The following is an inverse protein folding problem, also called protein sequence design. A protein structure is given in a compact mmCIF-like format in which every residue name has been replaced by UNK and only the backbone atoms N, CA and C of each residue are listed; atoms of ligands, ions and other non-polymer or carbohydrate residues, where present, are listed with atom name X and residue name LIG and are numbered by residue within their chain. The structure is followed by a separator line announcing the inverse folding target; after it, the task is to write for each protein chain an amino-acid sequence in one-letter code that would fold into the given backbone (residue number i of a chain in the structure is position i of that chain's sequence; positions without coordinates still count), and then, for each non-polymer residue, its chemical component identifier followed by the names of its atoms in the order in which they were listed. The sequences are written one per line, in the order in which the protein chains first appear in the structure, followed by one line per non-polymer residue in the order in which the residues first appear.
data_IF_495614509766
#
_entry.id   IF_495614509766
#
_cell.length_a   1.000
_cell.length_b   1.000
_cell.length_c   1.000
_cell.angle_alpha   90.00
_cell.angle_beta   90.00
_cell.angle_gamma   90.00
#
_symmetry.space_group_name_H-M   'P 1'
#
loop_
_entity.id
_entity.type
_entity.pdbx_description
1 polymer ?
#
# COMPACT_ATOMS: atom_id res chain seq x y z
N UNK A 1 6.62 -30.34 -11.76
CA UNK A 1 7.13 -28.81 -12.59
C UNK A 1 6.53 -28.00 -12.40
N UNK A 2 6.20 -26.31 -11.78
CA UNK A 2 6.39 -25.26 -11.48
C UNK A 2 6.99 -23.69 -12.26
N UNK A 3 6.79 -23.51 -12.75
CA UNK A 3 7.45 -22.11 -13.22
C UNK A 3 6.60 -20.98 -12.73
N UNK A 4 7.62 -20.00 -12.72
CA UNK A 4 6.54 -18.72 -12.29
C UNK A 4 7.52 -17.52 -12.83
N UNK A 5 7.12 -16.62 -13.27
CA UNK A 5 7.61 -15.12 -14.05
C UNK A 5 6.97 -14.14 -13.28
N UNK A 6 7.97 -13.67 -13.00
CA UNK A 6 7.81 -12.11 -12.20
C UNK A 6 7.40 -10.88 -12.91
N UNK A 7 5.95 -10.74 -13.25
CA UNK A 7 5.72 -9.65 -13.57
C UNK A 7 5.96 -7.83 -13.29
N UNK A 8 5.88 -7.93 -12.06
CA UNK A 8 6.21 -6.58 -11.01
C UNK A 8 5.57 -7.18 -9.68
N UNK A 9 6.04 -6.17 -8.93
CA UNK A 9 5.78 -5.84 -7.53
C UNK A 9 5.43 -7.36 -6.66
N UNK A 10 4.39 -7.52 -6.35
CA UNK A 10 3.84 -8.84 -5.62
C UNK A 10 3.23 -9.80 -6.99
N UNK A 11 3.21 -9.22 -8.45
CA UNK A 11 2.38 -10.00 -9.06
C UNK A 11 2.94 -10.92 -9.94
N UNK A 12 2.48 -12.33 -9.76
CA UNK A 12 3.34 -14.12 -10.07
C UNK A 12 2.30 -13.83 -11.40
N UNK A 13 3.28 -14.30 -12.80
CA UNK A 13 2.49 -15.54 -13.12
C UNK A 13 3.30 -17.27 -12.84
N UNK A 14 2.29 -17.88 -12.27
CA UNK A 14 2.66 -19.24 -11.88
C UNK A 14 1.80 -20.42 -12.87
N UNK A 15 2.97 -21.17 -13.40
CA UNK A 15 2.44 -21.95 -14.37
C UNK A 15 2.76 -23.59 -14.19
N UNK A 16 2.07 -24.86 -13.90
CA UNK A 16 1.62 -26.08 -13.86
C UNK A 16 1.79 -26.89 -15.34
N UNK A 17 1.66 -27.64 -15.43
CA UNK A 17 1.49 -28.73 -16.72
C UNK A 17 -0.02 -28.21 -17.49
N UNK A 18 -0.77 -27.86 -16.82
CA UNK A 18 -2.15 -27.75 -17.07
C UNK A 18 -2.85 -26.39 -16.60
N UNK A 19 -2.34 -25.80 -15.57
CA UNK A 19 -2.88 -24.55 -15.07
C UNK A 19 -1.95 -23.61 -15.06
N UNK A 20 -2.67 -22.23 -14.79
CA UNK A 20 -1.51 -20.78 -15.14
C UNK A 20 -2.75 -19.76 -14.15
N UNK A 21 -2.14 -19.29 -12.59
CA UNK A 21 -2.74 -18.63 -11.87
C UNK A 21 -1.73 -17.33 -11.88
N UNK A 22 -2.60 -15.88 -11.84
CA UNK A 22 -2.00 -14.61 -12.24
C UNK A 22 -2.40 -14.55 -10.43
N UNK A 23 -1.31 -13.84 -10.13
CA UNK A 23 -1.58 -12.80 -8.76
C UNK A 23 -1.66 -11.70 -8.87
N UNK A 24 -2.28 -10.55 -7.97
CA UNK A 24 -2.47 -9.28 -7.79
C UNK A 24 -2.14 -8.46 -9.14
N UNK A 25 -2.93 -8.57 -10.25
CA UNK A 25 -2.23 -8.20 -11.41
C UNK A 25 -2.11 -6.61 -11.24
N UNK A 26 -1.11 -5.86 -11.31
CA UNK A 26 -0.82 -4.44 -11.91
C UNK A 26 -0.04 -4.19 -12.66
N UNK A 27 -0.59 -3.92 -14.12
CA UNK A 27 -0.33 -3.78 -15.35
C UNK A 27 0.08 -2.21 -15.98
N UNK A 28 -0.13 -1.46 -15.53
CA UNK A 28 -0.46 -0.10 -15.95
C UNK A 28 0.97 0.61 -15.08
N UNK A 29 1.88 2.03 -15.91
CA UNK A 29 2.10 2.93 -16.00
C UNK A 29 2.22 3.41 -13.84
N UNK A 30 0.70 4.00 -14.05
CA UNK A 30 0.93 4.69 -12.55
C UNK A 30 -0.13 3.68 -11.80
N UNK A 31 0.49 4.07 -10.74
CA UNK A 31 0.05 2.90 -9.07
C UNK A 31 -0.64 3.90 -8.30
N UNK A 32 -1.46 3.52 -7.52
CA UNK A 32 -1.66 3.87 -6.47
C UNK A 32 -2.97 5.25 -6.42
N UNK A 33 -3.74 5.65 -6.88
CA UNK A 33 -3.67 7.16 -6.87
C UNK A 33 -3.04 7.87 -7.78
N UNK A 34 -2.55 7.39 -8.61
CA UNK A 34 -0.84 7.63 -9.60
C UNK A 34 -0.34 8.34 -9.17
N UNK A 35 0.50 8.04 -8.02
CA UNK A 35 2.10 8.57 -6.98
C UNK A 35 2.74 7.96 -7.08
N UNK A 36 2.86 6.46 -7.77
CA UNK A 36 3.87 5.70 -7.94
C UNK A 36 4.18 4.65 -9.17
N UNK A 37 4.44 4.22 -9.48
CA UNK A 37 5.06 3.46 -10.74
C UNK A 37 6.43 2.34 -10.64
N UNK A 38 5.84 1.42 -11.49
CA UNK A 38 7.01 -0.05 -10.70
C UNK A 38 8.93 0.61 -10.56
N UNK A 39 9.10 -0.31 -10.22
CA UNK A 39 10.52 0.00 -9.81
C UNK A 39 11.62 -1.38 -9.99
N UNK A 40 12.54 -1.74 -10.92
CA UNK A 40 12.68 -1.55 -12.50
C UNK A 40 11.52 -1.20 -12.99
N UNK A 41 11.14 -0.24 -14.27
CA UNK A 41 10.46 0.22 -14.82
C UNK A 41 10.26 -0.79 -15.93
N UNK A 42 9.20 -1.70 -16.39
CA UNK A 42 8.76 -2.86 -17.51
C UNK A 42 8.24 -2.64 -18.63
N UNK A 43 8.36 -3.37 -19.66
CA UNK A 43 7.51 -3.20 -20.52
C UNK A 43 6.69 -4.44 -20.62
N UNK A 44 5.98 -4.66 -20.84
CA UNK A 44 4.95 -5.91 -20.46
C UNK A 44 3.84 -6.04 -21.81
N UNK A 45 4.39 -7.22 -22.96
CA UNK A 45 3.50 -7.18 -24.09
C UNK A 45 2.26 -8.50 -23.31
N UNK A 46 0.89 -7.59 -23.09
CA UNK A 46 -0.32 -7.96 -22.17
C UNK A 46 -0.95 -9.03 -23.42
N UNK A 47 -0.62 -9.02 -24.71
CA UNK A 47 -0.82 -10.08 -25.72
C UNK A 47 0.00 -11.13 -25.82
N UNK A 48 0.59 -11.12 -24.80
CA UNK A 48 1.61 -12.46 -25.07
C UNK A 48 1.15 -13.32 -23.87
N UNK A 49 0.76 -12.72 -22.86
CA UNK A 49 0.04 -13.16 -21.49
C UNK A 49 -0.38 -14.68 -21.70
N UNK A 50 0.07 -15.54 -21.50
CA UNK A 50 -0.50 -17.18 -21.64
C UNK A 50 -2.21 -17.27 -20.75
N UNK A 51 -3.10 -17.74 -21.63
CA UNK A 51 -4.19 -17.89 -21.19
C UNK A 51 -4.42 -18.42 -19.22
N UNK A 52 -5.21 -17.07 -18.43
CA UNK A 52 -5.26 -17.72 -17.26
C UNK A 52 -6.38 -18.54 -16.97
N UNK A 53 -5.84 -19.56 -15.78
CA UNK A 53 -7.33 -20.30 -15.22
C UNK A 53 -8.00 -19.79 -13.87
N UNK A 54 -6.35 -19.61 -13.13
CA UNK A 54 -7.20 -18.69 -11.58
C UNK A 54 -6.54 -17.54 -11.15
N UNK A 55 -7.23 -16.19 -11.53
CA UNK A 55 -7.21 -14.80 -11.13
C UNK A 55 -7.14 -14.87 -9.37
N UNK A 56 -5.89 -14.58 -8.70
CA UNK A 56 -6.19 -14.79 -7.32
C UNK A 56 -5.94 -13.03 -6.91
N UNK A 57 -6.57 -12.40 -6.22
CA UNK A 57 -6.64 -11.23 -5.54
C UNK A 57 -6.23 -11.41 -4.02
N UNK A 58 -5.15 -10.97 -3.33
CA UNK A 58 -4.59 -10.91 -2.07
C UNK A 58 -5.41 -10.43 -0.90
N UNK A 59 -5.51 -9.10 -1.23
CA UNK A 59 -6.23 -7.54 -0.29
C UNK A 59 -6.20 -6.43 -1.37
N UNK A 60 -7.16 -5.74 -0.19
CA UNK A 60 -7.72 -4.29 -1.11
C UNK A 60 -6.39 -3.40 -1.63
N UNK A 61 -5.16 -3.27 -0.88
CA UNK A 61 -4.20 -2.36 -1.04
C UNK A 61 -4.44 -1.91 -2.84
N UNK A 62 -3.99 -0.90 -3.46
CA UNK A 62 -4.55 -0.84 -4.85
C UNK A 62 -3.22 -0.98 -5.75
N UNK A 63 -1.90 -1.43 -4.80
CA UNK A 63 -0.84 -2.17 -5.69
C UNK A 63 -0.90 -3.55 -5.72
N UNK A 64 -1.88 -4.59 -5.04
CA UNK A 64 -2.72 -5.47 -5.12
C UNK A 64 -3.97 -5.81 -5.72
N UNK A 65 -4.55 -4.64 -5.29
CA UNK A 65 -5.83 -4.15 -6.25
C UNK A 65 -6.31 -3.52 -6.78
N UNK A 66 -6.11 -3.82 -8.25
CA UNK A 66 -6.10 -2.56 -9.70
C UNK A 66 -6.84 -2.44 -10.28
N UNK A 67 -7.78 -1.96 -10.10
CA UNK A 67 -9.38 -1.59 -10.41
C UNK A 67 -9.21 -1.34 -12.25
N UNK A 68 -8.11 -1.11 -12.66
CA UNK A 68 -7.45 -0.56 -14.41
C UNK A 68 -7.62 -1.91 -14.91
N UNK A 69 -6.10 -2.26 -14.74
CA UNK A 69 -5.85 -3.86 -14.98
C UNK A 69 -6.94 -4.56 -14.95
N UNK A 70 -7.67 -4.84 -13.64
CA UNK A 70 -8.95 -5.61 -13.51
C UNK A 70 -10.04 -5.50 -14.76
N UNK A 71 -10.25 -4.03 -15.08
CA UNK A 71 -11.17 -3.78 -16.26
C UNK A 71 -10.65 -4.43 -17.73
N UNK A 72 -9.08 -4.41 -17.92
CA UNK A 72 -8.90 -4.84 -19.05
C UNK A 72 -9.25 -6.38 -18.82
N UNK A 73 -8.56 -6.64 -18.18
CA UNK A 73 -8.75 -8.78 -17.99
C UNK A 73 -10.29 -9.30 -18.49
N UNK A 74 -10.82 -7.92 -17.91
CA UNK A 74 -12.66 -8.74 -18.36
C UNK A 74 -12.87 -8.14 -19.94
N UNK A 75 -12.07 -7.73 -20.79
CA UNK A 75 -12.47 -7.56 -22.00
C UNK A 75 -12.13 -8.67 -22.62
N UNK A 76 -12.61 -9.02 -23.92
CA UNK A 76 -12.29 -10.17 -24.82
C UNK A 76 -10.62 -9.78 -25.26
N UNK A 77 -9.90 -9.96 -24.40
CA UNK A 77 -8.68 -9.97 -25.09
C UNK A 77 -7.86 -11.18 -24.81
N UNK A 78 -8.51 -12.58 -24.68
CA UNK A 78 -7.86 -13.80 -24.11
C UNK A 78 -6.93 -14.14 -23.19
N UNK A 79 -6.81 -13.21 -22.22
CA UNK A 79 -6.02 -13.44 -21.18
C UNK A 79 -6.75 -14.16 -20.11
N UNK A 80 -8.20 -13.52 -19.57
CA UNK A 80 -8.87 -14.57 -18.65
C UNK A 80 -9.73 -15.51 -19.77
N UNK A 81 -9.63 -16.53 -18.74
CA UNK A 81 -10.46 -18.16 -20.14
C UNK A 81 -11.60 -17.99 -18.97
N UNK A 82 -12.50 -18.38 -20.06
CA UNK A 82 -13.98 -17.78 -20.41
C UNK A 82 -14.46 -19.00 -18.72
N UNK A 83 -13.74 -20.09 -18.18
CA UNK A 83 -13.92 -20.88 -17.05
C UNK A 83 -13.33 -20.42 -15.72
N UNK A 84 -12.35 -19.10 -15.99
CA UNK A 84 -11.46 -19.06 -15.14
C UNK A 84 -12.12 -18.60 -13.82
N UNK A 85 -11.60 -19.39 -12.47
CA UNK A 85 -11.20 -19.23 -11.15
C UNK A 85 -10.94 -17.92 -10.74
N UNK A 86 -11.98 -17.23 -9.80
CA UNK A 86 -11.51 -16.43 -9.17
C UNK A 86 -11.18 -15.84 -7.51
N UNK A 87 -10.29 -16.02 -7.32
CA UNK A 87 -10.29 -15.72 -5.39
C UNK A 87 -10.00 -14.31 -4.86
N UNK A 88 -10.52 -14.04 -4.03
CA UNK A 88 -10.62 -13.01 -3.62
C UNK A 88 -10.89 -13.29 -1.55
N UNK A 89 -10.26 -12.13 -0.87
CA UNK A 89 -10.33 -12.40 0.72
C UNK A 89 -11.81 -12.13 1.07
N UNK A 90 -12.22 -11.99 1.99
CA UNK A 90 -14.07 -11.89 2.62
C UNK A 90 -13.63 -10.47 3.03
N UNK A 91 -13.22 -9.30 1.43
CA UNK A 91 -13.74 -8.16 1.72
C UNK A 91 -14.57 -7.58 1.23
N UNK A 92 -15.77 -6.89 1.81
CA UNK A 92 -17.00 -6.37 1.08
C UNK A 92 -16.85 -5.22 0.12
N UNK A 93 -15.29 -4.23 0.15
CA UNK A 93 -15.13 -3.59 -0.62
C UNK A 93 -14.54 -4.19 -2.46
N UNK A 94 -13.64 -5.09 -1.79
CA UNK A 94 -12.84 -6.11 -3.46
C UNK A 94 -14.34 -6.48 -4.09
N UNK A 95 -15.17 -7.16 -2.72
CA UNK A 95 -16.38 -8.40 -3.63
C UNK A 95 -17.04 -7.21 -4.65
N UNK A 96 -17.60 -6.01 -3.90
CA UNK A 96 -18.37 -4.97 -4.45
C UNK A 96 -17.80 -4.72 -5.92
N UNK A 97 -16.82 -4.13 -6.06
CA UNK A 97 -15.63 -3.62 -6.88
C UNK A 97 -15.90 -4.49 -7.75
N UNK A 98 -15.27 -5.73 -7.52
CA UNK A 98 -15.28 -7.06 -8.41
C UNK A 98 -16.55 -7.08 -9.52
N UNK A 99 -17.49 -7.16 -8.43
CA UNK A 99 -18.96 -7.64 -8.86
C UNK A 99 -19.63 -6.08 -10.08
N UNK A 100 -18.87 -5.15 -9.64
CA UNK A 100 -19.19 -3.72 -10.14
C UNK A 100 -18.73 -4.00 -11.54
N UNK A 101 -17.61 -4.47 -11.67
CA UNK A 101 -16.76 -4.14 -12.48
C UNK A 101 -17.08 -5.42 -14.00
N UNK A 102 -17.68 -6.30 -13.50
CA UNK A 102 -18.09 -7.86 -14.05
C UNK A 102 -17.83 -9.10 -13.68
N UNK A 103 -17.45 -9.38 -12.52
CA UNK A 103 -16.98 -10.59 -12.07
C UNK A 103 -18.00 -10.93 -11.43
N UNK A 104 -18.48 -12.47 -12.28
CA UNK A 104 -19.53 -13.46 -12.07
C UNK A 104 -18.99 -14.24 -10.67
N UNK A 105 -18.35 -15.06 -10.85
CA UNK A 105 -18.26 -16.38 -10.18
C UNK A 105 -16.71 -16.08 -9.09
N UNK A 106 -17.17 -15.05 -8.37
CA UNK A 106 -15.86 -15.04 -7.41
C UNK A 106 -15.88 -15.83 -6.29
N UNK A 107 -15.08 -16.97 -5.80
CA UNK A 107 -14.70 -17.82 -4.46
C UNK A 107 -14.19 -16.62 -3.46
N UNK A 108 -14.68 -16.08 -2.65
CA UNK A 108 -14.19 -15.85 -1.04
C UNK A 108 -13.07 -17.35 -0.40
N UNK A 109 -12.11 -16.64 -0.35
CA UNK A 109 -11.09 -17.93 0.55
C UNK A 109 -10.99 -17.58 1.99
N UNK A 110 -10.75 -18.86 2.57
CA UNK A 110 -10.27 -18.75 3.89
C UNK A 110 -9.04 -19.43 4.05
N UNK A 111 -8.41 -18.85 5.51
CA UNK A 111 -6.91 -19.53 5.85
C UNK A 111 -6.80 -20.96 6.06
N UNK A 112 -5.89 -21.08 4.89
CA UNK A 112 -5.41 -22.90 4.81
C UNK A 112 -6.41 -23.83 4.47
N UNK A 113 -7.46 -23.20 3.66
CA UNK A 113 -8.66 -23.94 2.88
C UNK A 113 -8.10 -24.19 1.48
N UNK A 114 -7.99 -25.73 1.56
CA UNK A 114 -7.35 -26.28 0.13
C UNK A 114 -8.52 -25.82 -1.28
N UNK A 115 -7.70 -24.83 -2.09
CA UNK A 115 -8.74 -25.14 -3.27
C UNK A 115 -7.78 -25.75 -4.32
N UNK A 116 -8.28 -27.13 -5.07
CA UNK A 116 -7.98 -28.06 -6.24
C UNK A 116 -8.58 -27.70 -7.59
N UNK A 117 -7.87 -26.71 -8.29
CA UNK A 117 -7.47 -26.53 -9.57
C UNK A 117 -6.89 -26.94 -10.59
N UNK A 118 -7.43 -28.22 -11.38
CA UNK A 118 -7.21 -29.34 -12.35
C UNK A 118 -5.61 -29.87 -11.96
N UNK A 119 -4.34 -29.63 -12.43
CA UNK A 119 -3.18 -30.43 -11.39
C UNK A 119 -2.40 -29.45 -10.33
N UNK A 120 -3.15 -28.02 -9.62
CA UNK A 120 -2.77 -27.76 -8.91
C UNK A 120 -3.54 -28.09 -7.33
N UNK A 121 -3.02 -27.39 -6.49
CA UNK A 121 -3.36 -26.77 -4.95
C UNK A 121 -3.28 -25.45 -4.92
N UNK A 122 -4.03 -25.20 -4.35
CA UNK A 122 -3.78 -23.48 -3.63
C UNK A 122 -3.76 -23.25 -2.61
N UNK A 123 -3.95 -22.99 -1.32
CA UNK A 123 -3.68 -22.81 -0.08
C UNK A 123 -3.49 -21.44 0.43
N UNK A 124 -4.17 -20.53 0.40
CA UNK A 124 -4.39 -19.21 1.02
C UNK A 124 -3.70 -19.40 2.73
N UNK A 125 -2.60 -18.23 2.86
CA UNK A 125 -2.25 -18.45 3.75
C UNK A 125 -2.49 -16.86 4.75
N UNK A 126 -3.05 -17.05 6.34
CA UNK A 126 -3.13 -15.73 7.10
C UNK A 126 -1.97 -14.73 6.97
N UNK A 127 -2.44 -13.68 6.93
CA UNK A 127 -1.75 -12.35 7.72
C UNK A 127 -2.11 -12.06 9.02
N UNK A 128 -0.95 -11.11 9.82
CA UNK A 128 -1.14 -10.63 10.57
C UNK A 128 -1.17 -9.67 10.67
N UNK A 129 -0.75 -9.07 9.03
CA UNK A 129 -1.27 -7.70 9.27
C UNK A 129 -2.87 -7.02 9.46
N UNK A 130 -2.93 -6.39 10.74
CA UNK A 130 -4.00 -5.70 11.24
C UNK A 130 -3.78 -4.19 11.17
N UNK A 131 -3.06 -3.83 10.87
CA UNK A 131 -2.54 -2.68 10.25
C UNK A 131 -3.96 -1.48 10.00
N UNK A 132 -4.80 -1.02 11.20
CA UNK A 132 -5.68 -0.63 11.93
C UNK A 132 -5.61 1.44 12.11
N UNK A 133 -5.11 1.91 11.53
CA UNK A 133 -5.37 3.15 11.86
C UNK A 133 -6.77 4.00 11.27
N UNK A 134 -7.81 3.02 10.57
CA UNK A 134 -8.73 3.04 10.37
C UNK A 134 -10.07 1.72 10.90
N UNK A 135 -10.66 2.32 11.63
CA UNK A 135 -11.96 1.54 12.68
C UNK A 135 -11.98 0.36 11.51
N UNK A 136 -11.35 -0.36 10.59
CA UNK A 136 -11.66 -1.01 9.56
C UNK A 136 -10.39 -2.27 9.35
N UNK A 137 -10.98 -3.43 9.73
CA UNK A 137 -10.08 -4.09 9.61
C UNK A 137 -9.99 -5.21 7.83
N UNK A 138 -8.81 -5.00 7.15
CA UNK A 138 -8.60 -5.56 6.26
C UNK A 138 -8.50 -6.91 5.61
N UNK A 139 -9.11 -7.72 5.57
CA UNK A 139 -8.34 -9.15 5.13
C UNK A 139 -7.72 -9.59 4.29
N UNK A 140 -5.74 -9.83 4.60
CA UNK A 140 -4.90 -9.87 3.71
C UNK A 140 -4.17 -11.76 3.67
N UNK A 141 -4.05 -12.38 2.47
CA UNK A 141 -3.82 -13.61 2.48
C UNK A 141 -2.30 -13.37 1.50
N UNK A 142 -1.46 -14.33 1.82
CA UNK A 142 -0.53 -14.93 0.85
C UNK A 142 -1.17 -16.37 0.06
N UNK A 143 -0.21 -16.49 -0.91
CA UNK A 143 -0.94 -17.84 -1.46
C UNK A 143 0.34 -18.84 -2.09
N UNK A 144 0.17 -20.34 -1.48
CA UNK A 144 0.62 -21.28 -1.48
C UNK A 144 0.02 -22.02 -2.90
N UNK A 145 0.59 -22.47 -3.82
CA UNK A 145 0.58 -23.42 -4.75
C UNK A 145 1.50 -24.48 -5.03
N UNK A 146 0.84 -25.80 -5.57
CA UNK A 146 1.23 -26.96 -5.23
C UNK A 146 1.25 -27.91 -6.32
N UNK A 147 1.86 -28.09 -7.25
CA UNK A 147 1.51 -28.95 -8.51
C UNK A 147 1.52 -30.69 -8.17
N UNK A 148 1.52 -31.08 -6.83
CA UNK A 148 2.15 -32.45 -6.11
C UNK A 148 3.33 -33.00 -6.11
N UNK A 149 4.65 -31.66 -6.44
CA UNK A 149 5.57 -32.18 -6.28
C UNK A 149 6.61 -31.29 -5.69
N UNK A 150 5.73 -29.94 -6.01
CA UNK A 150 6.82 -29.11 -5.61
C UNK A 150 6.06 -27.89 -5.10
N UNK A 151 6.48 -26.80 -4.12
CA UNK A 151 5.60 -25.65 -3.31
C UNK A 151 6.31 -24.72 -3.65
N UNK A 152 5.51 -23.45 -4.51
CA UNK A 152 5.54 -22.05 -4.14
C UNK A 152 4.96 -21.05 -3.30
N UNK A 153 5.50 -20.60 -2.63
CA UNK A 153 4.80 -19.21 -1.90
C UNK A 153 4.85 -18.10 -2.14
N UNK A 154 3.82 -17.14 -2.51
CA UNK A 154 3.73 -16.11 -2.48
C UNK A 154 3.41 -15.56 -1.00
N UNK A 155 4.43 -14.53 -0.78
CA UNK A 155 3.57 -14.32 0.93
C UNK A 155 2.87 -12.81 0.66
N UNK A 156 3.50 -12.20 -0.34
CA UNK A 156 2.76 -10.90 -0.89
C UNK A 156 3.05 -9.87 0.63
N UNK A 157 2.38 -9.33 1.27
CA UNK A 157 2.56 -8.27 2.76
C UNK A 157 2.37 -9.09 3.71
N UNK A 158 2.24 -10.17 3.90
CA UNK A 158 1.77 -10.85 4.94
C UNK A 158 2.51 -10.97 5.97
N UNK A 159 2.30 -10.46 7.25
CA UNK A 159 3.08 -10.55 8.75
C UNK A 159 2.86 -12.09 9.08
N UNK A 160 3.50 -12.93 8.72
CA UNK A 160 3.05 -14.43 9.10
C UNK A 160 4.10 -14.57 10.43
N UNK A 161 3.39 -15.37 11.56
CA UNK A 161 3.66 -16.02 13.08
C UNK A 161 4.04 -17.33 12.89
N UNK A 162 4.74 -17.91 13.78
CA UNK A 162 5.07 -19.15 13.81
C UNK A 162 4.43 -20.37 13.55
N UNK A 163 3.21 -20.33 14.12
CA UNK A 163 2.34 -21.31 13.65
C UNK A 163 2.23 -21.09 12.06
N UNK A 164 1.79 -20.16 12.07
CA UNK A 164 1.83 -20.25 10.09
C UNK A 164 2.68 -21.35 9.48
N UNK A 165 4.01 -20.56 9.52
CA UNK A 165 4.95 -21.53 9.23
C UNK A 165 5.06 -22.77 9.52
N UNK A 166 4.64 -23.60 11.01
CA UNK A 166 4.65 -24.67 10.83
C UNK A 166 3.48 -24.87 10.67
N UNK A 167 2.26 -24.68 10.05
CA UNK A 167 0.97 -25.36 9.50
C UNK A 167 1.70 -25.71 7.92
N UNK A 168 2.48 -24.38 7.44
CA UNK A 168 2.90 -24.77 6.25
C UNK A 168 3.58 -26.13 5.78
N UNK A 169 4.88 -26.12 6.28
CA UNK A 169 6.00 -27.17 6.52
C UNK A 169 4.63 -28.06 7.23
N UNK A 170 4.01 -28.44 7.87
CA UNK A 170 2.96 -29.50 8.35
C UNK A 170 2.54 -30.34 7.17
N UNK A 171 1.89 -29.17 6.21
CA UNK A 171 1.26 -29.57 5.04
C UNK A 171 2.11 -29.87 3.86
N UNK A 172 3.10 -29.80 3.81
CA UNK A 172 4.25 -29.74 2.21
C UNK A 172 5.14 -29.76 2.42
N UNK A 173 5.54 -30.05 3.87
CA UNK A 173 7.05 -30.79 4.06
C UNK A 173 8.16 -29.52 4.59
N UNK A 174 8.04 -29.28 3.44
CA UNK A 174 8.86 -27.94 2.67
C UNK A 174 8.80 -26.98 1.44
N UNK A 175 8.55 -25.85 1.58
CA UNK A 175 8.54 -24.91 0.18
C UNK A 175 9.13 -24.85 -0.66
N UNK A 176 9.70 -24.61 -1.69
CA UNK A 176 10.73 -24.86 -2.84
C UNK A 176 11.32 -23.66 -3.36
N UNK A 177 10.41 -22.50 -3.48
CA UNK A 177 10.40 -21.28 -4.04
C UNK A 177 9.50 -20.63 -3.06
N UNK A 178 9.91 -19.88 -1.75
CA UNK A 178 9.56 -18.83 -1.16
C UNK A 178 9.33 -17.35 -1.99
N UNK A 179 8.57 -16.25 -2.54
CA UNK A 179 8.66 -14.86 -2.39
C UNK A 179 8.39 -14.34 -1.52
N UNK A 180 9.08 -13.75 -1.42
CA UNK A 180 9.19 -13.15 0.89
C UNK A 180 9.49 -11.73 0.79
N UNK A 181 8.76 -11.28 1.98
CA UNK A 181 8.90 -9.63 1.97
C UNK A 181 10.54 -9.38 2.56
N UNK A 182 10.60 -8.32 1.73
CA UNK A 182 12.36 -7.68 2.11
C UNK A 182 12.28 -6.56 2.50
N UNK A 183 11.50 -5.87 2.21
CA UNK A 183 11.73 -4.08 2.78
C UNK A 183 10.55 -3.68 3.65
N UNK A 184 10.91 -3.02 4.81
CA UNK A 184 9.57 -2.39 5.55
C UNK A 184 9.34 -1.04 5.05
N UNK A 185 8.31 -0.43 4.03
CA UNK A 185 7.52 0.48 3.59
C UNK A 185 8.07 1.63 4.95
N UNK A 186 8.61 2.74 4.50
CA UNK A 186 8.03 3.61 5.42
C UNK A 186 7.28 4.89 4.95
N UNK A 187 5.86 4.47 3.72
CA UNK A 187 5.40 5.25 3.34
C UNK A 187 4.10 6.32 4.61
N UNK A 188 4.38 7.42 4.19
CA UNK A 188 3.14 8.31 5.06
C UNK A 188 4.05 8.75 6.03
N UNK A 189 5.91 8.05 6.73
CA UNK A 189 6.31 8.28 8.08
C UNK A 189 6.65 10.00 7.54
N UNK A 190 7.18 10.56 6.27
CA UNK A 190 7.48 11.80 6.15
C UNK A 190 6.01 12.55 6.46
N UNK A 191 4.87 12.19 5.91
CA UNK A 191 3.74 13.33 5.97
C UNK A 191 3.57 13.08 7.90
N UNK A 192 3.56 12.42 8.26
CA UNK A 192 3.25 11.86 10.03
C UNK A 192 4.13 12.45 10.80
N UNK A 193 5.40 12.88 10.45
CA UNK A 193 6.99 13.18 10.95
C UNK A 193 7.42 11.76 11.72
N UNK A 194 6.80 10.80 11.17
CA UNK A 194 7.54 9.33 12.05
C UNK A 194 8.98 9.31 11.78
N UNK A 195 9.68 8.13 12.29
CA UNK A 195 11.08 8.05 12.30
C UNK A 195 11.27 7.35 11.16
N UNK A 196 12.33 7.72 10.14
CA UNK A 196 13.42 7.21 9.22
C UNK A 196 14.04 6.15 9.16
N UNK A 197 14.18 5.24 11.08
CA UNK A 197 15.11 4.61 11.21
C UNK A 197 14.62 2.93 10.62
N UNK A 198 15.17 2.02 9.83
CA UNK A 198 15.25 0.85 9.71
C UNK A 198 14.78 0.62 10.83
N UNK A 199 13.16 0.03 10.69
CA UNK A 199 12.48 -0.68 11.55
C UNK A 199 12.89 -2.19 12.03
N UNK A 200 13.83 -2.20 12.94
CA UNK A 200 14.18 -3.46 13.34
C UNK A 200 13.54 -4.63 13.51
N UNK A 201 12.83 -4.40 14.61
CA UNK A 201 11.88 -5.32 15.26
C UNK A 201 11.02 -5.72 13.84
N UNK A 202 10.62 -5.45 12.79
CA UNK A 202 10.16 -5.85 11.76
C UNK A 202 10.52 -6.41 10.66
N UNK A 203 12.02 -5.66 10.19
CA UNK A 203 12.90 -6.11 9.63
C UNK A 203 13.78 -7.13 9.87
N UNK A 204 13.79 -7.87 10.94
CA UNK A 204 13.37 -9.14 12.06
C UNK A 204 13.02 -10.19 11.61
N UNK A 205 12.02 -9.81 11.67
CA UNK A 205 10.78 -11.00 11.32
C UNK A 205 10.99 -11.45 10.09
N UNK A 206 10.98 -10.61 8.67
CA UNK A 206 11.62 -11.39 7.63
C UNK A 206 12.57 -12.25 7.58
N UNK A 207 13.68 -12.05 8.34
CA UNK A 207 14.70 -13.07 7.98
C UNK A 207 14.56 -14.14 8.66
N UNK A 208 13.55 -13.99 10.07
CA UNK A 208 13.10 -15.14 10.88
C UNK A 208 12.27 -15.81 10.23
N UNK A 209 11.18 -14.77 9.25
CA UNK A 209 10.76 -15.93 8.81
C UNK A 209 11.56 -17.06 7.46
N UNK A 210 12.52 -16.38 6.95
CA UNK A 210 12.73 -17.67 5.82
C UNK A 210 13.48 -18.30 6.89
N UNK A 211 14.40 -17.95 7.90
CA UNK A 211 14.81 -19.01 8.94
C UNK A 211 14.00 -20.19 9.47
N UNK A 212 12.97 -19.64 9.96
CA UNK A 212 12.24 -20.54 10.33
C UNK A 212 11.51 -21.42 8.96
N UNK A 213 11.46 -21.01 7.65
CA UNK A 213 10.72 -21.92 6.96
C UNK A 213 11.54 -22.50 6.44
N UNK A 214 12.83 -22.05 5.95
CA UNK A 214 13.95 -23.43 5.73
C UNK A 214 13.36 -23.51 3.83
N UNK A 215 12.95 -22.33 3.65
CA UNK A 215 12.79 -22.78 1.92
C UNK A 215 13.81 -23.22 1.08
N UNK A 216 13.84 -24.07 0.08
CA UNK A 216 15.00 -24.25 -0.86
C UNK A 216 15.76 -23.60 -1.71
N UNK A 217 14.67 -21.86 -1.76
CA UNK A 217 15.50 -21.05 -2.22
C UNK A 217 14.26 -20.09 -1.97
N UNK A 218 14.82 -19.17 -1.82
CA UNK A 218 13.57 -17.46 -1.18
C UNK A 218 14.21 -16.02 -2.38
N UNK A 219 13.48 -15.42 -2.28
CA UNK A 219 13.58 -14.24 -3.83
C UNK A 219 12.71 -13.01 -2.76
N UNK A 220 13.65 -11.61 -2.97
CA UNK A 220 12.60 -11.07 -2.56
C UNK A 220 11.73 -10.43 -3.14
N UNK A 221 10.95 -10.22 -2.66
CA UNK A 221 8.89 -10.20 -2.91
C UNK A 221 8.53 -8.87 -3.15
N UNK A 222 7.76 -8.42 -2.74
CA UNK A 222 6.55 -7.56 -2.77
C UNK A 222 7.17 -5.90 -2.55
N UNK A 223 6.93 -4.80 -2.70
CA UNK A 223 7.47 -3.40 -3.02
C UNK A 223 8.93 -3.40 -3.90
N UNK A 224 8.39 -3.67 -5.26
CA UNK A 224 9.15 -3.01 -6.79
C UNK A 224 8.49 -2.06 -6.92
N UNK A 225 8.71 -0.97 -6.40
CA UNK A 225 8.12 0.32 -7.18
C UNK A 225 8.31 1.48 -6.49
N UNK A 226 8.45 2.79 -7.03
CA UNK A 226 9.01 4.25 -6.50
C UNK A 226 8.14 5.04 -7.24
N UNK A 227 8.24 6.18 -5.74
CA UNK A 227 7.29 7.57 -6.29
C UNK A 227 7.36 7.84 -7.53
N UNK A 228 6.67 8.57 -8.29
CA UNK A 228 6.61 8.98 -9.94
C UNK A 228 7.90 10.71 -9.88
N UNK A 229 7.99 11.08 -10.89
CA UNK A 229 8.96 11.96 -10.96
C UNK A 229 8.40 13.29 -10.08
N UNK A 230 6.86 13.52 -10.18
CA UNK A 230 6.42 14.30 -9.56
C UNK A 230 6.42 14.30 -7.63
N UNK A 231 6.55 13.01 -7.48
CA UNK A 231 6.74 13.14 -5.93
C UNK A 231 8.20 12.59 -5.60
N UNK A 232 9.02 12.40 -6.56
CA UNK A 232 10.56 11.64 -6.19
C UNK A 232 11.17 11.85 -5.44
N UNK A 233 10.82 13.40 -4.47
CA UNK A 233 11.75 13.21 -3.21
C UNK A 233 11.53 12.52 -2.09
N UNK A 234 10.22 11.67 -2.00
CA UNK A 234 9.70 10.85 -0.89
C UNK A 234 10.20 9.48 -1.23
N UNK A 235 10.88 9.30 -2.63
CA UNK A 235 12.00 7.57 -2.47
C UNK A 235 12.74 7.92 -1.64
N UNK A 236 13.42 9.24 -1.47
CA UNK A 236 14.60 9.70 -0.16
C UNK A 236 13.91 9.13 1.23
N UNK A 237 12.83 8.67 1.40
CA UNK A 237 12.15 8.75 2.81
C UNK A 237 11.82 7.68 3.22
N UNK A 238 10.77 6.60 1.84
CA UNK A 238 10.10 5.11 2.05
C UNK A 238 10.55 4.45 2.05
N UNK A 239 12.07 3.98 1.31
CA UNK A 239 12.82 2.56 1.18
C UNK A 239 14.16 2.18 2.12
N UNK A 240 13.59 2.29 3.17
CA UNK A 240 14.83 2.36 4.26
C UNK A 240 16.58 1.19 3.72
N UNK A 241 15.84 0.58 3.41
CA UNK A 241 17.08 -1.01 2.74
C UNK A 241 16.29 -1.09 0.90
N UNK A 242 17.60 -2.07 0.56
CA UNK A 242 17.31 -2.45 -1.00
C UNK A 242 17.39 -4.22 -0.43
N UNK A 243 17.04 -4.19 -2.26
CA UNK A 243 16.74 -6.01 -2.25
C UNK A 243 18.59 -6.90 -2.04
N UNK A 244 19.85 -5.59 -2.56
CA UNK A 244 20.57 -6.19 -2.35
C UNK A 244 21.22 -6.22 -0.55
N UNK A 245 20.83 -5.03 0.32
CA UNK A 245 20.90 -4.64 1.28
C UNK A 245 20.30 -6.12 2.44
N UNK A 246 19.13 -6.60 1.62
CA UNK A 246 18.31 -7.42 2.03
C UNK A 246 19.28 -9.01 1.72
N UNK A 247 19.27 -9.49 1.04
CA UNK A 247 20.14 -10.48 0.30
C UNK A 247 21.38 -10.73 1.09
N UNK A 248 22.15 -9.37 1.31
CA UNK A 248 23.46 -9.60 2.00
C UNK A 248 23.21 -9.73 3.69
N UNK A 249 21.73 -9.53 4.03
CA UNK A 249 21.90 -9.52 5.80
C UNK A 249 21.29 -11.08 5.79
N UNK A 250 20.63 -11.58 4.81
CA UNK A 250 19.98 -13.06 5.12
C UNK A 250 20.89 -14.17 4.56
N UNK A 251 22.01 -13.98 3.73
CA UNK A 251 22.98 -14.74 3.64
C UNK A 251 24.10 -14.73 4.84
N UNK A 252 24.20 -13.42 5.72
CA UNK A 252 24.91 -13.59 7.10
C UNK A 252 24.21 -13.97 8.35
N UNK A 253 22.88 -13.74 8.06
CA UNK A 253 21.69 -14.72 9.18
C UNK A 253 21.48 -15.93 9.01
N UNK A 254 21.18 -16.50 7.89
CA UNK A 254 20.88 -17.58 7.51
C UNK A 254 21.35 -18.17 5.96
N UNK A 255 22.65 -18.53 6.52
CA UNK A 255 23.68 -18.79 5.12
C UNK A 255 22.98 -20.72 4.72
N UNK A 256 22.69 -21.25 5.12
CA UNK A 256 21.87 -22.26 4.69
C UNK A 256 20.88 -22.55 3.44
N UNK A 257 20.17 -21.34 3.05
CA UNK A 257 19.03 -21.14 2.82
C UNK A 257 19.75 -20.10 1.54
N UNK A 258 19.60 -21.00 0.07
CA UNK A 258 20.25 -20.49 -0.69
C UNK A 258 18.97 -19.04 -0.78
N UNK A 259 19.56 -17.98 -1.64
CA UNK A 259 18.59 -16.83 -1.80
C UNK A 259 19.43 -15.59 -3.63
N UNK A 260 18.64 -15.30 -3.96
CA UNK A 260 18.92 -14.16 -5.20
C UNK A 260 17.94 -13.55 -5.40
N UNK A 261 18.45 -12.86 -6.68
CA UNK A 261 17.72 -11.68 -7.17
C UNK A 261 16.54 -12.43 -8.26
N UNK A 262 15.31 -11.24 -8.31
CA UNK A 262 14.52 -12.09 -9.09
C UNK A 262 13.43 -10.94 -9.42
N UNK A 263 13.76 -10.07 -10.83
CA UNK A 263 13.28 -9.19 -10.99
C UNK A 263 12.24 -9.53 -12.48
N UNK A 264 11.82 -8.33 -12.55
CA UNK A 264 10.43 -8.15 -13.65
C UNK A 264 10.90 -9.01 -14.82
N UNK A 265 10.17 -9.74 -15.31
CA UNK A 265 11.15 -10.59 -16.41
C UNK A 265 11.87 -12.16 -16.66
N UNK A 266 11.76 -12.18 -15.17
CA UNK A 266 12.84 -13.44 -14.55
C UNK A 266 12.17 -14.26 -14.41
N UNK A 267 12.28 -16.05 -15.00
CA UNK A 267 11.72 -17.34 -14.58
C UNK A 267 12.07 -18.06 -13.85
N UNK A 268 11.71 -18.04 -12.65
CA UNK A 268 12.23 -19.71 -12.10
C UNK A 268 11.43 -20.65 -12.17
N UNK A 269 12.12 -21.89 -12.39
CA UNK A 269 12.14 -22.97 -12.90
C UNK A 269 11.60 -24.12 -11.55
N UNK A 270 11.01 -24.91 -11.17
CA UNK A 270 10.97 -25.44 -9.99
C UNK A 270 10.86 -26.73 -9.84
N UNK A 271 11.99 -27.68 -9.41
CA UNK A 271 11.77 -29.30 -9.68
C UNK A 271 11.95 -29.44 -8.49
N UNK A 272 11.52 -30.80 -8.48
CA UNK A 272 11.71 -31.82 -7.00
C UNK A 272 13.88 -31.62 -6.70
N UNK A 273 14.51 -31.41 -7.43
CA UNK A 273 15.85 -31.55 -7.56
C UNK A 273 16.58 -30.07 -6.97
N UNK A 274 16.05 -29.10 -8.00
CA UNK A 274 16.59 -27.63 -8.11
C UNK A 274 15.63 -26.51 -8.42
N UNK A 275 16.12 -25.44 -8.16
CA UNK A 275 15.20 -23.77 -8.26
C UNK A 275 16.10 -23.72 -9.20
N UNK A 276 16.53 -23.17 -10.55
CA UNK A 276 16.43 -22.77 -11.49
C UNK A 276 16.13 -21.12 -11.58
N UNK A 277 16.81 -20.28 -11.69
CA UNK A 277 16.61 -19.04 -12.18
C UNK A 277 17.36 -18.30 -13.58
N UNK A 278 16.33 -18.11 -14.46
CA UNK A 278 16.49 -17.63 -15.90
C UNK A 278 15.80 -15.97 -15.49
N UNK A 279 17.21 -15.11 -16.09
CA UNK A 279 16.94 -14.08 -16.07
C UNK A 279 16.39 -12.97 -17.00
N UNK A 280 15.67 -12.64 -17.43
CA UNK A 280 15.09 -11.90 -18.69
C UNK A 280 14.58 -13.07 -19.69
N UNK A 281 13.91 -13.84 -19.17
CA UNK A 281 13.94 -14.83 -20.42
C UNK A 281 12.41 -15.36 -20.62
N UNK A 282 11.55 -14.12 -19.94
CA UNK A 282 10.31 -14.01 -20.41
C UNK A 282 10.06 -13.51 -21.43
N UNK A 283 9.18 -14.22 -22.27
CA UNK A 283 8.47 -13.57 -23.85
C UNK A 283 7.54 -12.45 -24.02
N UNK A 284 7.17 -12.20 -22.32
CA UNK A 284 5.73 -11.09 -22.48
C UNK A 284 6.07 -9.83 -21.45
N UNK A 285 7.28 -10.06 -20.36
CA UNK A 285 7.69 -9.10 -19.74
C UNK A 285 9.23 -9.19 -19.34
N UNK A 286 10.04 -7.64 -19.59
CA UNK A 286 11.32 -7.57 -19.44
C UNK A 286 11.30 -5.90 -18.64
N UNK A 287 12.44 -5.74 -17.83
CA UNK A 287 13.14 -4.25 -17.62
C UNK A 287 13.46 -3.78 -18.39
N UNK A 288 12.74 -2.34 -18.49
CA UNK A 288 12.79 -1.29 -19.80
C UNK A 288 14.25 -1.08 -19.37
N UNK A 289 14.29 -0.27 -17.94
CA UNK A 289 15.28 0.50 -17.57
C UNK A 289 15.39 -0.08 -16.04
N UNK A 290 16.31 -0.34 -15.43
CA UNK A 290 16.77 -0.32 -13.95
C UNK A 290 17.08 0.85 -13.38
N UNK A 291 15.85 1.57 -12.99
CA UNK A 291 15.70 2.72 -11.88
C UNK A 291 15.93 2.73 -10.40
N UNK A 292 16.72 1.62 -9.69
CA UNK A 292 16.55 1.46 -8.35
C UNK A 292 17.25 2.51 -7.57
N UNK A 293 18.38 2.97 -8.68
CA UNK A 293 19.30 4.40 -7.89
C UNK A 293 18.07 5.55 -7.54
N UNK A 294 17.08 5.86 -8.47
CA UNK A 294 16.44 6.39 -7.73
C UNK A 294 15.65 6.44 -6.10
N UNK A 295 15.70 5.08 -5.98
CA UNK A 295 15.40 4.58 -4.36
C UNK A 295 16.08 4.84 -3.32
N UNK A 296 16.99 6.11 -3.82
CA UNK A 296 17.98 5.82 -2.36
C UNK A 296 17.61 6.51 -1.49
N UNK A 297 18.03 5.93 -0.67
CA UNK A 297 17.47 6.01 1.25
C UNK A 297 18.30 7.41 1.53
N UNK A 298 17.38 8.97 1.55
CA UNK A 298 18.44 9.56 2.10
C UNK A 298 17.63 10.77 3.15
N UNK A 299 17.20 10.24 4.08
CA UNK A 299 16.07 11.23 4.76
C UNK A 299 17.18 12.30 5.56
N UNK A 300 18.08 13.13 5.12
CA UNK A 300 18.48 14.33 5.54
C UNK A 300 19.05 15.04 4.21
N UNK A 301 18.01 15.08 2.99
CA UNK A 301 18.04 15.86 1.61
C UNK A 301 16.94 16.97 1.98
N UNK A 302 17.76 17.84 1.02
CA UNK A 302 15.92 18.99 0.82
C UNK A 302 14.86 17.99 0.49
N UNK A 303 14.10 19.03 1.12
CA UNK A 303 12.38 18.54 1.04
C UNK A 303 12.02 19.38 0.34
N UNK A 304 11.10 19.35 -1.36
CA UNK A 304 10.15 20.01 -1.66
C UNK A 304 9.06 20.71 -0.96
N UNK A 305 8.75 22.11 -1.17
CA UNK A 305 7.98 22.97 -0.36
C UNK A 305 6.83 22.59 -0.72
N UNK A 306 5.65 22.84 0.06
CA UNK A 306 4.21 22.60 -0.16
C UNK A 306 3.59 23.46 -0.90
N UNK A 307 2.87 22.90 -2.02
CA UNK A 307 2.55 24.16 -3.18
C UNK A 307 0.70 23.73 -3.47
N UNK A 308 0.09 24.28 -3.39
CA UNK A 308 -1.07 23.52 -5.11
C UNK A 308 -0.38 23.18 -5.71
N UNK A 309 -1.29 21.91 -6.06
CA UNK A 309 -0.67 21.19 -7.52
C UNK A 309 -1.10 21.72 -8.56
N UNK A 310 -2.58 22.42 -8.75
CA UNK A 310 -3.31 23.29 -9.51
C UNK A 310 -2.51 24.65 -9.80
N UNK A 311 -2.44 24.15 -11.81
CA UNK A 311 -1.60 24.93 -12.70
C UNK A 311 -1.69 26.36 -13.21
N UNK A 312 -3.18 26.29 -12.83
CA UNK A 312 -4.07 27.61 -13.60
C UNK A 312 -4.59 28.05 -12.54
N UNK A 313 -4.19 29.21 -12.97
CA UNK A 313 -3.86 30.39 -11.07
C UNK A 313 -5.58 31.35 -11.26
N UNK A 314 -7.04 30.66 -12.16
CA UNK A 314 -7.98 30.99 -11.72
C UNK A 314 -8.58 29.68 -10.73
N UNK A 315 -8.37 28.42 -11.37
CA UNK A 315 -8.89 27.43 -10.16
C UNK A 315 -8.25 26.93 -8.88
N UNK A 316 -6.78 27.86 -8.95
CA UNK A 316 -6.51 27.87 -7.52
C UNK A 316 -7.26 28.82 -6.97
N UNK A 317 -7.75 30.10 -7.18
CA UNK A 317 -8.34 30.71 -6.83
C UNK A 317 -9.81 30.37 -6.24
N UNK A 318 -9.99 29.59 -6.74
CA UNK A 318 -11.38 29.17 -6.51
C UNK A 318 -11.31 27.75 -5.79
N UNK A 319 -10.06 26.92 -5.63
CA UNK A 319 -9.56 26.32 -4.36
C UNK A 319 -9.61 26.90 -3.25
N UNK A 320 -9.15 27.94 -3.07
CA UNK A 320 -9.04 28.66 -2.10
C UNK A 320 -10.08 29.29 -1.47
N UNK A 321 -10.76 29.84 -2.16
CA UNK A 321 -12.26 29.90 -1.83
C UNK A 321 -13.30 28.83 -1.25
N UNK A 322 -12.81 27.90 -1.55
CA UNK A 322 -13.73 26.21 -1.19
C UNK A 322 -13.20 26.13 -0.09
N UNK A 323 -11.64 26.54 0.18
CA UNK A 323 -11.33 25.92 1.57
C UNK A 323 -11.60 26.62 2.50
N UNK A 324 -11.69 28.52 2.05
CA UNK A 324 -12.06 29.06 2.82
C UNK A 324 -12.97 29.10 3.56
N UNK A 325 -14.50 28.72 2.97
CA UNK A 325 -15.54 28.50 2.97
C UNK A 325 -15.93 27.37 4.11
N UNK A 326 -15.43 26.49 3.55
CA UNK A 326 -15.37 25.26 4.17
C UNK A 326 -14.56 25.52 5.54
N UNK A 327 -13.55 25.66 6.25
CA UNK A 327 -12.66 26.06 7.53
C UNK A 327 -13.49 26.65 8.50
N UNK A 328 -14.27 27.63 7.88
CA UNK A 328 -14.80 29.08 8.37
C UNK A 328 -15.74 28.78 8.99
N UNK A 329 -16.46 27.99 7.78
CA UNK A 329 -18.23 27.87 8.23
C UNK A 329 -18.49 25.94 8.88
N UNK A 330 -17.93 25.31 8.23
CA UNK A 330 -18.26 23.95 8.36
C UNK A 330 -17.39 23.38 9.51
N UNK A 331 -15.81 23.77 9.00
CA UNK A 331 -15.24 22.69 9.90
C UNK A 331 -14.93 22.42 11.42
N UNK A 332 -15.41 23.37 12.23
CA UNK A 332 -15.44 23.41 13.33
C UNK A 332 -16.62 23.24 14.33
N UNK A 333 -17.75 22.75 13.37
CA UNK A 333 -18.83 22.20 13.78
C UNK A 333 -18.51 20.73 13.92
N UNK A 334 -18.10 20.45 12.77
CA UNK A 334 -17.83 18.43 12.61
C UNK A 334 -16.70 18.07 13.41
N UNK A 335 -15.44 18.95 13.59
CA UNK A 335 -14.93 19.08 15.58
C UNK A 335 -15.70 18.92 16.32
N UNK A 336 -16.39 19.71 16.59
CA UNK A 336 -17.70 20.03 17.86
C UNK A 336 -18.66 18.88 18.17
N UNK A 337 -18.68 18.17 17.28
CA UNK A 337 -19.81 16.82 16.96
C UNK A 337 -18.88 15.40 17.85
N UNK A 338 -17.52 15.68 17.38
CA UNK A 338 -16.94 14.51 17.39
C UNK A 338 -16.43 14.00 19.04
N UNK A 339 -16.41 13.01 19.25
CA UNK A 339 -15.84 12.13 20.41
C UNK A 339 -14.24 12.55 21.17
N UNK A 340 -13.79 13.39 20.20
CA UNK A 340 -12.38 13.48 20.52
C UNK A 340 -12.50 15.04 20.78
N UNK A 341 -13.70 15.72 21.08
CA UNK A 341 -13.66 17.36 21.41
C UNK A 341 -12.98 17.60 22.76
N UNK A 342 -13.64 16.41 23.53
CA UNK A 342 -13.20 16.28 25.23
C UNK A 342 -11.47 15.54 25.20
N UNK A 343 -11.20 15.57 24.54
CA UNK A 343 -9.59 14.85 24.34
C UNK A 343 -8.84 16.21 24.27
N UNK A 344 -9.26 16.90 23.06
CA UNK A 344 -8.65 18.07 22.70
C UNK A 344 -8.75 19.12 23.91
N UNK A 345 -9.59 19.38 24.34
CA UNK A 345 -10.00 19.71 25.83
C UNK A 345 -9.40 19.65 26.70
N UNK A 346 -9.11 18.50 26.83
CA UNK A 346 -8.30 17.51 28.12
C UNK A 346 -7.37 17.84 27.84
N UNK A 347 -6.26 17.81 26.75
CA UNK A 347 -4.99 18.36 26.55
C UNK A 347 -4.35 19.56 26.20
N UNK A 348 -5.26 20.10 26.49
CA UNK A 348 -5.13 21.92 25.71
C UNK A 348 -4.52 22.09 24.82
N UNK A 349 -5.38 21.23 23.83
CA UNK A 349 -4.91 21.18 22.39
C UNK A 349 -4.75 22.91 21.55
N UNK A 350 -4.06 23.40 21.22
CA UNK A 350 -3.95 24.41 20.33
C UNK A 350 -3.40 23.57 18.89
N UNK A 351 -4.67 23.55 18.31
CA UNK A 351 -4.55 23.45 16.88
C UNK A 351 -4.11 24.62 15.51
N UNK A 352 -2.94 24.48 14.98
CA UNK A 352 -2.93 24.85 13.57
C UNK A 352 -3.35 24.17 12.15
N UNK A 353 -4.11 25.09 11.51
CA UNK A 353 -4.11 24.44 9.92
C UNK A 353 -3.16 25.28 9.24
N UNK A 354 -2.51 24.82 8.18
CA UNK A 354 -1.72 26.10 7.41
C UNK A 354 -2.12 25.39 6.06
N UNK A 355 -2.68 26.05 5.10
CA UNK A 355 -3.16 25.91 3.84
C UNK A 355 -2.20 26.45 2.66
N UNK A 356 -1.57 25.22 1.93
CA UNK A 356 -0.64 26.19 1.05
C UNK A 356 -1.17 26.34 0.01
N UNK A 357 -1.28 27.65 -1.05
CA UNK A 357 -1.57 28.10 -2.14
C UNK A 357 -0.36 27.96 -3.04
N UNK A 358 -0.15 28.54 -4.34
CA UNK A 358 0.72 28.68 -5.43
C UNK A 358 1.88 29.62 -5.04
N UNK A 359 1.91 30.44 -4.08
CA UNK A 359 2.88 31.29 -3.46
C UNK A 359 3.17 31.94 -2.17
N UNK A 360 2.22 31.06 -1.21
CA UNK A 360 1.80 31.72 0.03
C UNK A 360 0.94 30.48 0.49
N UNK A 361 0.70 30.67 1.86
CA UNK A 361 -0.07 29.87 2.87
C UNK A 361 -0.81 30.97 3.37
N UNK A 362 -2.27 30.47 3.18
CA UNK A 362 -3.33 31.16 4.74
C UNK A 362 -3.34 29.73 6.29
N UNK A 363 -2.84 30.66 7.30
CA UNK A 363 -3.46 30.03 8.48
C UNK A 363 -4.70 29.78 9.00
N UNK A 364 -5.04 29.38 9.77
CA UNK A 364 -6.59 29.04 10.88
C UNK A 364 -5.86 28.59 11.90
N UNK A 365 -6.31 28.93 13.31
CA UNK A 365 -6.09 28.43 14.37
C UNK A 365 -7.21 28.20 15.36
N UNK A 366 -7.34 26.92 16.04
CA UNK A 366 -7.77 26.48 16.96
C UNK A 366 -7.82 26.34 18.63
N UNK A 367 -7.96 27.07 19.57
CA UNK A 367 -7.74 26.90 20.90
C UNK A 367 -8.48 25.78 21.48
N UNK A 368 -8.61 24.54 21.95
CA UNK A 368 -9.68 23.76 22.17
C UNK A 368 -10.15 24.18 23.78
N UNK A 369 -8.95 25.14 24.50
CA UNK A 369 -9.30 25.86 26.10
C UNK A 369 -10.45 26.79 25.70
N UNK A 370 -10.33 27.52 24.75
CA UNK A 370 -10.99 28.67 24.65
C UNK A 370 -12.92 28.11 24.59
N UNK A 371 -13.78 29.31 25.42
CA UNK A 371 -15.35 29.35 25.38
C UNK A 371 -15.90 30.33 24.91
N UNK A 372 -16.99 30.25 23.89
CA UNK A 372 -16.46 29.01 23.17
C UNK A 372 -15.43 28.69 22.45
N UNK A 373 -15.36 27.80 21.71
CA UNK A 373 -14.32 27.30 20.72
C UNK A 373 -14.56 28.05 19.50
N UNK A 374 -13.34 28.64 18.77
CA UNK A 374 -13.43 29.73 17.66
C UNK A 374 -12.15 29.07 16.63
N UNK A 375 -12.61 28.96 14.97
CA UNK A 375 -11.28 29.38 14.23
C UNK A 375 -11.25 30.32 14.40
N UNK A 376 -9.83 30.61 14.36
CA UNK A 376 -9.24 32.06 14.02
C UNK A 376 -8.16 31.74 12.75
N UNK A 377 -8.03 33.35 12.19
CA UNK A 377 -7.33 33.66 11.07
C UNK A 377 -6.03 34.15 11.24
N UNK A 378 -5.47 33.55 11.90
CA UNK A 378 -4.35 34.01 12.89
C UNK A 378 -3.53 32.86 13.40
N UNK A 379 -1.77 32.81 13.90
CA UNK A 379 -1.16 32.13 14.81
C UNK A 379 -1.41 32.79 15.69
N UNK A 380 -1.76 31.70 17.09
CA UNK A 380 -1.68 31.91 18.22
C UNK A 380 -0.70 32.01 19.13
N UNK A 381 1.04 31.47 18.50
CA UNK A 381 2.02 31.81 18.97
C UNK A 381 2.10 30.30 20.09
N UNK A 382 0.99 29.80 20.05
CA UNK A 382 1.22 28.48 20.89
C UNK A 382 0.91 27.08 20.08
N UNK A 383 1.36 25.94 19.65
CA UNK A 383 1.18 25.27 18.33
C UNK A 383 1.38 23.56 19.28
N UNK A 384 0.55 22.99 19.65
CA UNK A 384 0.98 21.30 19.98
C UNK A 384 0.60 20.31 19.13
N UNK A 385 -0.17 20.89 17.66
CA UNK A 385 -0.99 20.01 16.84
C UNK A 385 -0.96 20.58 15.64
N UNK A 386 -0.16 20.36 14.67
CA UNK A 386 0.01 21.38 13.07
C UNK A 386 -0.57 20.48 12.05
N UNK A 387 -1.19 20.60 10.96
CA UNK A 387 -1.76 20.18 9.71
C UNK A 387 -1.42 20.97 8.49
N UNK A 388 -0.13 20.83 8.17
CA UNK A 388 -0.19 21.55 6.89
C UNK A 388 -0.27 20.72 5.80
N UNK A 389 -1.36 21.52 4.95
CA UNK A 389 -1.86 20.90 3.58
C UNK A 389 -1.90 21.77 2.22
N UNK A 390 -1.39 21.34 0.86
CA UNK A 390 -1.86 22.05 -0.11
C UNK A 390 -3.43 22.50 -0.73
N UNK A 391 -3.37 23.48 -1.32
CA UNK A 391 -4.86 23.69 -1.28
C UNK A 391 -5.60 22.76 -2.04
N UNK A 392 -5.02 22.28 -3.10
CA UNK A 392 -5.85 21.70 -4.04
C UNK A 392 -6.08 20.46 -3.26
N UNK A 393 -5.15 19.28 -2.38
CA UNK A 393 -5.61 18.51 -1.67
C UNK A 393 -6.85 18.56 -0.88
N UNK A 394 -6.96 19.74 -0.33
CA UNK A 394 -8.05 20.22 1.06
C UNK A 394 -9.20 20.08 -0.04
N UNK A 395 -9.25 21.17 -1.28
CA UNK A 395 -10.27 21.45 -1.81
C UNK A 395 -10.32 19.94 -2.49
N UNK A 396 -10.08 19.00 -2.76
CA UNK A 396 -10.11 17.49 -3.43
C UNK A 396 -10.85 16.84 -2.06
N UNK A 397 -10.49 16.77 -0.70
CA UNK A 397 -11.01 16.41 0.44
C UNK A 397 -12.37 16.80 0.47
N UNK A 398 -12.41 17.94 0.59
CA UNK A 398 -14.26 18.66 0.19
C UNK A 398 -14.71 18.40 -0.42
N UNK A 399 -14.56 17.95 -1.78
CA UNK A 399 -15.48 17.98 -2.90
C UNK A 399 -15.93 16.40 -2.83
N UNK A 400 -14.87 15.12 -1.98
CA UNK A 400 -14.62 13.84 -2.05
C UNK A 400 -14.25 13.52 -3.21
N UNK A 401 -13.10 14.01 -3.87
CA UNK A 401 -12.41 13.74 -4.88
C UNK A 401 -11.27 13.03 -4.91
N UNK A 402 -11.15 13.00 -3.33
CA UNK A 402 -9.57 12.11 -3.08
C UNK A 402 -10.34 11.36 -2.31
N UNK A 403 -8.66 10.70 -1.80
CA UNK A 403 -8.65 9.49 -0.37
C UNK A 403 -7.63 9.27 0.66
N UNK A 404 -7.35 9.79 1.86
CA UNK A 404 -6.77 9.50 2.55
C UNK A 404 -4.90 8.68 2.16
N UNK A 405 -5.23 8.03 1.38
CA UNK A 405 -4.28 7.00 0.55
C UNK A 405 -3.42 7.95 -0.32
N UNK A 406 -3.95 8.97 -0.96
CA UNK A 406 -3.54 10.16 -1.60
C UNK A 406 -2.65 11.17 -0.76
N UNK A 407 -3.78 11.63 0.08
CA UNK A 407 -3.41 12.45 0.41
C UNK A 407 -2.21 12.71 1.39
N UNK A 408 -2.05 11.48 2.48
CA UNK A 408 -0.88 11.33 3.23
C UNK A 408 0.03 10.44 2.21
N UNK A 409 0.11 10.38 0.76
CA UNK A 409 1.15 9.76 0.33
C UNK A 409 1.76 10.75 -0.32
N UNK A 410 0.89 11.50 -0.65
CA UNK A 410 1.69 12.53 -2.01
C UNK A 410 2.86 13.43 -1.04
N UNK A 411 3.01 13.36 -0.51
CA UNK A 411 3.88 14.65 0.58
C UNK A 411 3.21 16.70 0.50
N UNK A 412 2.65 16.60 -0.15
CA UNK A 412 1.62 18.04 0.26
C UNK A 412 0.75 18.20 1.34
N UNK A 413 0.50 17.11 2.37
CA UNK A 413 -0.01 16.92 3.89
C UNK A 413 1.07 16.58 4.38
N UNK A 414 1.34 17.46 5.53
CA UNK A 414 2.36 17.19 6.79
C UNK A 414 1.82 17.45 8.11
N UNK A 415 1.92 16.82 8.71
CA UNK A 415 1.41 16.73 10.66
C UNK A 415 3.11 16.48 11.72
N UNK A 416 2.41 17.35 12.90
CA UNK A 416 3.47 16.82 13.56
C UNK A 416 2.61 17.40 15.06
N UNK A 417 2.95 16.63 15.85
CA UNK A 417 2.08 16.65 17.53
C UNK A 417 3.46 16.65 18.02
N UNK A 418 2.78 17.78 19.35
CA UNK A 418 3.94 17.52 20.73
C UNK A 418 2.87 18.23 21.82
N UNK A 419 1.88 17.17 22.04
CA UNK A 419 1.11 17.75 22.63
C UNK A 419 1.19 17.12 24.05
N UNK A 420 0.67 17.75 25.01
CA UNK A 420 1.32 18.25 26.72
C UNK A 420 0.33 19.16 27.30
N UNK A 421 -0.18 18.42 28.23
CA UNK A 421 -1.29 19.70 29.39
C UNK A 421 0.55 19.83 30.60
N UNK A 422 -0.25 21.21 31.20
CA UNK A 422 0.91 21.88 32.32
C UNK A 422 -0.22 22.54 33.35
N UNK A 423 -0.34 21.19 34.04
CA UNK A 423 -1.16 21.76 35.40
C UNK A 423 0.04 21.68 36.76
N UNK A 424 -0.79 22.35 38.16
CA UNK A 424 -0.20 23.44 38.73
C UNK A 424 1.28 22.33 39.27
N UNK A 425 2.24 22.78 39.03
CA UNK A 425 3.56 22.37 39.73
C UNK A 425 3.85 20.30 38.76
N UNK A 426 3.47 20.48 37.81
CA UNK A 426 3.09 18.89 36.98
C UNK A 426 3.25 19.32 35.38
N UNK A 427 3.75 18.07 34.62
CA UNK A 427 3.54 18.19 33.64
C UNK A 427 3.50 16.80 32.90
N UNK A 428 2.37 16.95 32.01
CA UNK A 428 1.43 15.32 31.54
C UNK A 428 1.82 15.36 30.40
N UNK A 429 2.43 14.62 29.43
CA UNK A 429 2.58 14.13 28.61
C UNK A 429 1.36 13.30 27.67
N UNK A 430 1.05 13.56 25.95
CA UNK A 430 -0.01 12.66 25.62
C UNK A 430 0.82 11.22 25.32
N UNK A 431 -0.23 10.07 25.97
CA UNK A 431 0.97 8.86 26.03
C UNK A 431 1.37 7.97 24.55
N UNK A 432 2.72 7.96 24.16
CA UNK A 432 3.33 7.57 23.22
C UNK A 432 2.56 6.17 23.15
N UNK A 433 1.84 5.27 23.92
CA UNK A 433 1.15 4.22 23.62
C UNK A 433 -0.42 4.37 22.79
N UNK A 434 -0.75 5.58 22.98
CA UNK A 434 -2.02 6.07 22.24
C UNK A 434 -1.52 7.13 20.70
N UNK A 435 -0.43 7.15 20.29
CA UNK A 435 -0.39 7.46 19.07
C UNK A 435 -0.86 7.07 17.42
N UNK A 436 -1.92 5.33 18.09
CA UNK A 436 -2.74 5.46 16.93
C UNK A 436 -3.51 5.74 16.87
N UNK A 437 -4.44 6.03 17.80
CA UNK A 437 -5.71 7.35 17.66
C UNK A 437 -5.40 8.65 17.31
N UNK A 438 -6.01 8.76 15.87
CA UNK A 438 -5.70 9.77 15.45
C UNK A 438 -6.57 11.63 15.72
N UNK A 439 -5.91 12.39 16.29
CA UNK A 439 -6.19 13.52 16.86
C UNK A 439 -5.99 14.08 16.14
N UNK A 440 -5.66 14.63 14.74
CA UNK A 440 -5.62 15.18 13.26
C UNK A 440 -7.46 15.81 13.37
N UNK A 441 -7.19 17.09 13.66
CA UNK A 441 -8.58 17.48 13.28
C UNK A 441 -9.10 17.41 11.60
N UNK A 442 -8.22 16.90 10.83
CA UNK A 442 -8.14 17.08 9.27
C UNK A 442 -9.03 15.49 9.25
N UNK A 443 -8.41 14.71 9.54
CA UNK A 443 -8.97 13.13 10.05
C UNK A 443 -10.74 12.90 10.39
N UNK A 444 -10.75 13.98 11.85
CA UNK A 444 -11.91 13.71 12.31
C UNK A 444 -12.98 14.60 10.97
N UNK A 445 -12.54 15.59 10.16
CA UNK A 445 -13.06 16.60 9.28
C UNK A 445 -13.79 15.47 7.83
N UNK A 446 -12.38 14.63 7.50
CA UNK A 446 -13.05 13.61 6.49
C UNK A 446 -12.21 11.98 7.12
N UNK A 447 -13.43 11.69 7.78
CA UNK A 447 -12.83 10.19 8.37
C UNK A 447 -12.35 9.44 7.07
N UNK A 448 -10.96 8.39 7.70
CA UNK A 448 -10.74 7.15 6.69
C UNK A 448 -11.41 6.11 7.50
N UNK A 449 -12.76 6.17 6.45
CA UNK A 449 -13.97 5.26 6.76
C UNK A 449 -14.08 4.31 5.22
N UNK A 450 -14.55 2.87 5.76
CA UNK A 450 -15.23 2.21 4.41
C UNK A 450 -15.84 2.48 2.84
N UNK A 451 -16.50 4.25 3.89
CA UNK A 451 -16.93 4.60 2.43
C UNK A 451 -15.83 5.07 1.97
N UNK A 452 -15.10 6.30 2.80
CA UNK A 452 -13.78 6.69 1.37
C UNK A 452 -13.53 5.71 0.44
N UNK A 453 -12.39 4.87 1.15
CA UNK A 453 -12.10 3.75 0.47
C UNK A 453 -13.06 3.01 -0.43
N UNK A 454 -14.30 2.69 -0.73
CA UNK A 454 -15.28 2.46 -1.72
C UNK A 454 -15.43 3.25 -2.34
N UNK A 455 -14.98 4.44 -2.46
CA UNK A 455 -15.58 5.47 -3.10
C UNK A 455 -14.45 5.97 -4.32
N UNK A 456 -13.14 5.67 -3.44
CA UNK A 456 -12.13 6.02 -4.28
C UNK A 456 -11.88 4.73 -5.48
N UNK A 457 -12.04 3.24 -5.00
CA UNK A 457 -12.42 2.25 -6.21
C UNK A 457 -13.52 2.09 -7.00
N UNK A 458 -14.89 2.69 -6.44
CA UNK A 458 -15.42 3.39 -7.27
C UNK A 458 -15.50 4.36 -8.32
N UNK A 459 -14.66 5.41 -7.66
CA UNK A 459 -13.95 6.28 -8.90
C UNK A 459 -13.23 5.85 -10.40
N UNK A 460 -12.73 4.80 -9.53
CA UNK A 460 -11.80 3.76 -11.42
C UNK A 460 -12.78 3.41 -12.03
N UNK A 461 -13.83 2.51 -10.96
CA UNK A 461 -14.87 1.30 -11.68
C UNK A 461 -15.35 2.25 -12.68
N UNK A 462 -15.77 3.64 -12.44
CA UNK A 462 -16.46 4.82 -13.59
C UNK A 462 -16.04 5.10 -14.42
N UNK A 463 -14.38 5.17 -13.93
CA UNK A 463 -13.26 5.42 -14.86
C UNK A 463 -13.12 4.62 -15.97
N UNK A 464 -12.79 3.34 -15.74
CA UNK A 464 -12.19 2.28 -16.18
C UNK A 464 -13.16 1.10 -16.86
N UNK A 465 -14.21 1.00 -16.60
CA UNK A 465 -15.13 -0.49 -17.09
C UNK A 465 -16.07 0.26 -18.28
N UNK A 466 -15.42 -0.63 -19.55
CA UNK A 466 -16.10 -0.47 -20.58
C UNK A 466 -15.13 0.19 -21.02
N UNK A 467 -14.03 0.55 -20.98
CA UNK A 467 -12.96 1.49 -21.93
C UNK A 467 -12.48 0.94 -22.32
N UNK A 468 -12.35 0.94 -23.60
CA UNK A 468 -11.03 0.20 -24.05
C UNK A 468 -9.51 0.43 -23.98
N UNK A 469 -9.11 -0.16 -23.07
CA UNK A 469 -7.35 0.22 -22.98
C UNK A 469 -6.14 -0.23 -23.68
N UNK A 470 -5.36 0.88 -23.92
CA UNK A 470 -4.52 0.09 -24.83
C UNK A 470 -2.74 0.14 -24.24
#
# INVERSE_FOLDING_TARGET
MLQTTLIGHACLLIQSRETTVLTDPVWFDYLWEEINVLCPSIVLEKEKIPPVDVLNISHRHQDHFDVRTLAYLLQDNGVLKPDVTVLAPNDDIVLKVMRELGFENITVVSDFETIRVKDIEITPTPSGNQESTAQDTFPEHGLLVHDGEVTLWNQVDSLVNPNTIERINQKYGRVDLAHGRFVPLLEGNFSYNKPFNLPFNEYCTFLNMVKALQPRFVVPGSAAFRYRDEFSFLNRYSFPTTQDQYLRDLKNFCPEVPAGHYNPGDVAHITTSEVKIEHQSSPFVRVLEDDSEKLIFKPVMEVAPMRTRTKDSKECDEEMLRVREFVENRFLVKLTQSELLEAWQHWNVVYQLEVFGKEGSEIWSIDFEENPVRVQNSCLGKINLYEGIAASELDALVRGETSWDFVALCGNYRTFNNIYRVTNGNFEYFPSEKLDVALEPLMVAFPWNSEMDLDKFMRDVRRWKGVPQS
#
